data_IF_659101540936
#
_entry.id   IF_659101540936
#
_cell.length_a   1.000
_cell.length_b   1.000
_cell.length_c   1.000
_cell.angle_alpha   90.00
_cell.angle_beta   90.00
_cell.angle_gamma   90.00
#
_symmetry.space_group_name_H-M   'P 1'
#
loop_
_entity.id
_entity.type
_entity.pdbx_description
1 polymer ?
#
# COMPACT_ATOMS: atom_id res chain seq x y z
N UNK A 1 -1.24 33.87 -5.30
CA UNK A 1 -0.35 33.50 -4.73
C UNK A 1 -1.22 33.29 -2.76
N UNK A 2 -1.82 32.18 -2.19
CA UNK A 2 -2.48 32.30 -0.95
C UNK A 2 -1.97 31.00 -0.21
N UNK A 3 -0.84 31.26 0.06
CA UNK A 3 -0.21 30.91 1.46
C UNK A 3 -1.12 29.70 2.17
N UNK A 4 -0.75 28.39 2.41
CA UNK A 4 -1.43 27.57 3.52
C UNK A 4 -0.78 28.28 5.02
N UNK A 5 -1.78 29.08 5.79
CA UNK A 5 -1.79 28.25 7.01
C UNK A 5 -1.75 27.42 7.93
N UNK A 6 -0.62 27.00 8.03
CA UNK A 6 -0.87 25.47 9.27
C UNK A 6 0.09 26.49 10.19
N UNK A 7 -0.93 26.03 11.42
CA UNK A 7 -0.16 26.02 12.78
C UNK A 7 1.07 26.06 12.97
N UNK A 8 2.30 27.00 13.03
CA UNK A 8 3.55 26.55 13.80
C UNK A 8 3.37 25.61 14.56
N UNK A 9 4.01 24.42 14.03
CA UNK A 9 4.20 23.09 15.28
C UNK A 9 3.28 22.30 14.76
N UNK A 10 2.29 21.66 13.53
CA UNK A 10 1.22 20.81 13.21
C UNK A 10 2.64 19.56 12.38
N UNK A 11 2.76 18.67 12.85
CA UNK A 11 3.56 17.85 11.74
C UNK A 11 2.96 17.39 10.43
N UNK A 12 3.05 17.56 9.00
CA UNK A 12 2.31 17.50 8.32
C UNK A 12 1.98 15.69 7.71
N UNK A 13 1.08 15.77 7.69
CA UNK A 13 0.44 14.28 7.49
C UNK A 13 0.69 14.40 5.41
N UNK A 14 0.78 12.80 5.64
CA UNK A 14 0.75 12.41 4.14
C UNK A 14 -0.20 11.33 4.02
N UNK A 15 0.08 10.74 2.44
CA UNK A 15 -0.80 10.11 1.76
C UNK A 15 -0.01 8.68 1.93
N UNK A 16 -0.91 7.15 1.72
CA UNK A 16 -0.49 5.82 2.08
C UNK A 16 -0.59 5.68 0.57
N UNK A 17 0.85 3.94 0.28
CA UNK A 17 0.56 3.59 -0.92
C UNK A 17 -0.60 3.70 -1.33
N UNK A 18 -1.55 2.72 -1.10
CA UNK A 18 -2.81 2.48 -1.03
C UNK A 18 -3.68 3.95 -1.93
N UNK A 19 -3.96 5.28 -1.02
CA UNK A 19 -4.13 6.44 -1.38
C UNK A 19 -3.87 6.63 -2.87
N UNK A 20 -2.15 6.53 -2.82
CA UNK A 20 -1.39 7.23 -3.77
C UNK A 20 -2.18 5.75 -5.76
N UNK A 21 -1.88 4.55 -4.68
CA UNK A 21 -2.36 3.61 -5.61
C UNK A 21 -4.22 4.07 -6.76
N UNK A 22 -5.22 4.66 -5.48
CA UNK A 22 -6.03 4.79 -5.84
C UNK A 22 -6.15 5.96 -6.50
N UNK A 23 -5.89 6.84 -6.63
CA UNK A 23 -5.16 8.51 -7.38
C UNK A 23 -4.69 7.85 -8.69
N UNK A 24 -3.82 7.14 -8.80
CA UNK A 24 -3.17 6.70 -10.10
C UNK A 24 -4.09 5.45 -11.01
N UNK A 25 -4.75 4.87 -10.33
CA UNK A 25 -5.79 3.97 -10.99
C UNK A 25 -6.95 5.38 -11.23
N UNK A 26 -7.52 5.93 -10.57
CA UNK A 26 -8.63 6.57 -10.98
C UNK A 26 -7.93 7.75 -12.12
N UNK A 27 -6.97 7.50 -12.52
CA UNK A 27 -6.87 9.19 -13.57
C UNK A 27 -6.29 7.61 -14.62
N UNK A 28 -6.10 6.36 -14.24
CA UNK A 28 -5.77 5.74 -15.56
C UNK A 28 -7.14 4.97 -16.40
N UNK A 29 -8.27 4.94 -15.30
CA UNK A 29 -9.69 4.46 -15.57
C UNK A 29 -10.06 5.66 -16.32
N UNK A 30 -9.93 6.65 -16.13
CA UNK A 30 -10.75 7.72 -16.52
C UNK A 30 -9.90 8.31 -17.78
N UNK A 31 -9.14 8.08 -17.78
CA UNK A 31 -8.02 8.14 -19.40
C UNK A 31 -8.52 7.57 -20.56
N UNK A 32 -8.65 5.81 -19.66
CA UNK A 32 -9.34 4.64 -20.77
C UNK A 32 -10.28 4.85 -21.20
N UNK A 33 -11.32 5.94 -20.49
CA UNK A 33 -12.79 5.94 -21.13
C UNK A 33 -12.63 6.71 -21.66
N UNK A 34 -12.26 7.87 -21.53
CA UNK A 34 -12.47 9.82 -21.41
C UNK A 34 -11.39 10.21 -22.88
N UNK A 35 -10.31 9.51 -22.86
CA UNK A 35 -9.14 9.62 -23.06
C UNK A 35 -8.45 11.02 -22.71
N UNK A 36 -8.62 11.45 -21.87
CA UNK A 36 -8.07 12.68 -20.56
C UNK A 36 -7.76 12.18 -19.36
N UNK A 37 -6.67 12.79 -19.11
CA UNK A 37 -6.72 12.53 -17.73
C UNK A 37 -6.72 13.59 -17.06
N UNK A 38 -7.63 13.36 -15.56
CA UNK A 38 -8.11 14.20 -14.35
C UNK A 38 -6.40 14.63 -14.10
N UNK A 39 -5.91 15.74 -14.26
CA UNK A 39 -4.26 16.30 -13.13
C UNK A 39 -4.57 17.34 -13.01
N UNK A 40 -4.78 17.90 -11.28
CA UNK A 40 -4.33 17.02 -10.08
C UNK A 40 -5.79 16.13 -10.44
N UNK A 41 -5.45 14.66 -9.78
CA UNK A 41 -6.81 13.70 -9.80
C UNK A 41 -7.06 13.58 -8.34
N UNK A 42 -8.17 14.03 -8.11
CA UNK A 42 -8.63 13.85 -6.62
C UNK A 42 -9.61 12.67 -6.56
N UNK A 43 -9.55 12.29 -5.13
CA UNK A 43 -9.79 10.80 -4.79
C UNK A 43 -10.56 11.00 -3.44
N UNK A 44 -11.45 10.29 -2.77
CA UNK A 44 -12.33 10.22 -1.65
C UNK A 44 -11.70 9.45 -0.83
N UNK A 45 -11.05 9.87 0.04
CA UNK A 45 -10.58 8.56 1.10
C UNK A 45 -11.57 8.09 2.03
N UNK A 46 -11.54 7.16 3.07
CA UNK A 46 -12.50 6.60 3.65
C UNK A 46 -13.29 6.80 4.79
N UNK A 47 -12.21 8.20 5.31
CA UNK A 47 -12.55 8.76 5.91
C UNK A 47 -13.89 10.31 5.37
N UNK A 48 -13.95 10.73 4.41
CA UNK A 48 -14.65 11.72 3.19
C UNK A 48 -13.67 12.47 3.19
N UNK A 49 -12.30 12.81 3.41
CA UNK A 49 -11.48 13.60 2.95
C UNK A 49 -10.90 13.51 1.20
N UNK A 50 -11.27 14.51 0.91
CA UNK A 50 -11.01 14.68 -1.25
C UNK A 50 -9.65 14.98 -1.67
N UNK A 51 -8.59 14.38 -0.97
CA UNK A 51 -6.75 14.99 -1.72
C UNK A 51 -6.85 15.17 -3.08
N UNK A 52 -6.18 16.07 -3.34
CA UNK A 52 -5.84 16.11 -5.29
C UNK A 52 -4.28 15.56 -5.30
N UNK A 53 -4.19 14.61 -6.15
CA UNK A 53 -2.39 14.21 -6.44
C UNK A 53 -1.94 14.21 -7.80
N UNK A 54 -1.03 15.39 -7.80
CA UNK A 54 -0.84 15.33 -9.19
C UNK A 54 -0.26 14.40 -9.81
N UNK A 55 -0.48 13.98 -11.07
CA UNK A 55 0.05 13.02 -11.91
C UNK A 55 1.79 13.18 -12.10
N UNK A 56 2.95 12.32 -12.20
CA UNK A 56 4.05 12.34 -12.47
C UNK A 56 4.32 11.40 -14.01
N UNK A 57 3.20 10.65 -14.05
CA UNK A 57 3.27 10.00 -15.68
C UNK A 57 1.74 9.66 -15.73
N UNK A 58 1.33 10.03 -17.09
CA UNK A 58 0.24 9.75 -17.90
C UNK A 58 0.50 9.23 -19.21
N UNK A 59 -0.31 7.88 -19.24
CA UNK A 59 0.21 7.26 -20.69
C UNK A 59 -0.90 6.34 -20.76
N UNK A 60 -1.85 6.72 -22.25
CA UNK A 60 -2.56 6.53 -22.72
C UNK A 60 -2.73 5.76 -24.15
N UNK A 61 -2.83 4.09 -24.07
CA UNK A 61 -3.05 3.48 -25.95
C UNK A 61 -4.61 3.36 -25.74
N UNK A 62 -5.03 2.42 -27.02
CA UNK A 62 -5.95 2.51 -27.37
C UNK A 62 -6.68 1.13 -26.30
N UNK A 63 -5.98 0.40 -25.57
CA UNK A 63 -6.07 -0.68 -24.72
C UNK A 63 -6.11 -0.34 -23.39
N UNK A 64 -5.47 0.29 -22.93
CA UNK A 64 -4.96 0.61 -21.62
C UNK A 64 -4.77 2.37 -21.09
N UNK A 65 -5.03 2.32 -19.84
CA UNK A 65 -4.55 3.89 -19.29
C UNK A 65 -3.46 3.16 -18.65
N UNK A 66 -2.99 4.21 -18.45
CA UNK A 66 -1.52 3.84 -17.15
C UNK A 66 -1.23 5.46 -16.66
N UNK A 67 -1.56 5.56 -15.20
CA UNK A 67 -0.77 7.64 -14.56
C UNK A 67 -0.12 6.59 -13.41
N UNK A 68 0.99 7.53 -12.81
CA UNK A 68 1.48 6.95 -12.20
C UNK A 68 1.53 8.74 -10.98
N UNK A 69 1.47 8.22 -9.61
CA UNK A 69 1.21 9.57 -8.36
C UNK A 69 2.67 9.14 -7.64
N UNK A 70 3.19 10.52 -7.57
CA UNK A 70 4.70 10.22 -6.44
C UNK A 70 3.41 10.17 -4.95
N UNK A 71 4.56 8.99 -4.57
CA UNK A 71 3.71 9.26 -2.86
C UNK A 71 4.47 9.91 -1.83
N UNK A 72 3.60 10.92 -1.25
CA UNK A 72 3.85 12.08 -0.10
C UNK A 72 3.77 11.45 1.60
N UNK A 73 4.69 11.40 1.90
CA UNK A 73 4.78 10.47 3.05
C UNK A 73 4.01 12.53 4.35
N UNK A 74 4.27 13.12 4.04
CA UNK A 74 4.40 14.27 4.91
C UNK A 74 5.42 14.32 5.85
N UNK A 75 5.63 14.35 7.35
CA UNK A 75 7.02 14.49 8.05
C UNK A 75 7.06 13.20 8.36
N UNK A 76 6.20 12.12 8.26
CA UNK A 76 6.53 10.84 8.60
C UNK A 76 8.13 10.10 8.18
N UNK A 77 8.82 9.83 8.98
CA UNK A 77 10.25 8.89 8.14
C UNK A 77 9.67 7.48 7.59
N UNK A 78 8.81 7.89 6.67
CA UNK A 78 8.98 6.46 5.64
C UNK A 78 9.81 6.16 4.65
N UNK A 79 10.07 4.84 4.79
CA UNK A 79 10.85 4.27 3.20
C UNK A 79 10.43 4.39 2.10
N UNK A 80 8.96 4.14 2.00
CA UNK A 80 7.88 5.10 0.69
C UNK A 80 7.95 5.85 0.60
N UNK A 81 8.33 6.84 0.99
CA UNK A 81 8.42 8.09 0.72
C UNK A 81 8.97 8.76 -0.47
N UNK A 82 8.41 9.51 -1.45
CA UNK A 82 8.69 9.70 -2.69
C UNK A 82 8.56 8.30 -3.67
N UNK A 83 8.34 7.24 -3.64
CA UNK A 83 7.93 6.45 -4.14
C UNK A 83 6.66 6.70 -5.35
N UNK A 84 7.14 5.92 -6.68
CA UNK A 84 6.40 6.64 -7.95
C UNK A 84 5.27 4.79 -7.53
N UNK A 85 4.09 5.64 -7.64
CA UNK A 85 3.18 3.86 -7.18
C UNK A 85 2.30 4.32 -8.98
N UNK A 86 2.46 3.62 -9.57
CA UNK A 86 1.59 3.66 -11.26
C UNK A 86 0.52 2.49 -10.97
N UNK A 87 -0.04 2.69 -12.10
CA UNK A 87 -1.50 2.19 -11.87
C UNK A 87 -1.94 2.06 -13.77
N UNK A 88 -1.95 0.70 -13.94
CA UNK A 88 -2.67 0.41 -15.46
C UNK A 88 -4.02 -0.34 -15.49
N UNK A 89 -4.96 0.19 -16.18
CA UNK A 89 -6.20 -0.05 -16.04
C UNK A 89 -6.31 -0.62 -17.91
N UNK A 90 -7.07 -2.01 -17.65
CA UNK A 90 -7.88 -2.06 -19.03
C UNK A 90 -9.00 -2.63 -18.91
N UNK A 91 -9.63 -2.85 -19.70
CA UNK A 91 -11.04 -4.27 -19.71
C UNK A 91 -10.32 -5.34 -19.49
N UNK A 92 -11.63 -6.17 -18.66
CA UNK A 92 -11.40 -7.48 -18.50
C UNK A 92 -12.15 -8.02 -18.88
N UNK A 93 -12.50 -9.56 -19.28
CA UNK A 93 -13.59 -10.01 -19.58
C UNK A 93 -14.44 -9.48 -18.98
N UNK A 94 -16.12 -10.02 -19.93
CA UNK A 94 -17.33 -10.27 -19.30
C UNK A 94 -17.25 -10.89 -17.83
N UNK A 95 -17.78 -10.30 -16.51
CA UNK A 95 -18.27 -11.20 -15.39
C UNK A 95 -16.97 -11.38 -14.45
N UNK A 96 -15.57 -10.68 -15.23
CA UNK A 96 -14.60 -11.07 -13.91
C UNK A 96 -14.39 -9.80 -12.86
N UNK A 97 -15.39 -9.18 -12.54
CA UNK A 97 -15.16 -7.79 -11.92
C UNK A 97 -13.95 -7.14 -11.92
N UNK A 98 -13.71 -6.53 -10.88
CA UNK A 98 -12.47 -5.94 -10.70
C UNK A 98 -10.88 -7.00 -10.38
N UNK A 99 -10.14 -7.34 -11.14
CA UNK A 99 -9.14 -7.85 -10.87
C UNK A 99 -7.59 -7.08 -11.21
N UNK A 100 -7.54 -7.47 -9.68
CA UNK A 100 -5.98 -7.02 -8.75
C UNK A 100 -4.93 -7.58 -9.68
N UNK A 101 -3.36 -6.73 -9.82
CA UNK A 101 -2.64 -7.35 -10.41
C UNK A 101 -1.32 -6.87 -9.95
N UNK A 102 0.32 -7.82 -9.76
CA UNK A 102 0.99 -6.89 -9.19
C UNK A 102 1.75 -6.53 -10.46
N UNK A 103 2.32 -5.19 -10.56
CA UNK A 103 3.36 -5.24 -11.51
C UNK A 103 4.99 -4.92 -10.85
N UNK A 104 5.94 -4.08 -11.88
CA UNK A 104 6.76 -4.29 -10.70
C UNK A 104 6.82 -3.65 -9.74
N UNK A 105 8.01 -4.13 -8.78
CA UNK A 105 8.12 -4.27 -7.46
C UNK A 105 6.76 -3.98 -6.43
N UNK A 106 5.69 -4.44 -6.67
CA UNK A 106 4.41 -4.79 -5.58
C UNK A 106 4.78 -6.45 -5.08
N UNK A 107 5.19 -6.61 -3.73
CA UNK A 107 5.44 -8.22 -3.45
C UNK A 107 4.18 -9.37 -3.92
N UNK A 108 4.39 -10.70 -3.61
CA UNK A 108 3.56 -11.75 -3.74
C UNK A 108 3.74 -12.05 -2.38
N UNK A 109 2.57 -12.63 -1.72
CA UNK A 109 2.89 -13.53 -0.63
C UNK A 109 2.91 -14.66 -0.43
N UNK A 110 3.87 -14.97 -0.13
CA UNK A 110 4.33 -16.41 0.14
C UNK A 110 4.52 -17.15 1.19
N UNK A 111 3.79 -16.96 2.77
CA UNK A 111 3.53 -17.24 3.66
C UNK A 111 1.96 -17.05 4.29
N UNK A 112 1.18 -18.06 5.02
CA UNK A 112 0.09 -17.60 5.52
C UNK A 112 0.01 -16.73 6.53
N UNK A 113 -0.98 -15.87 6.85
CA UNK A 113 -1.33 -15.34 8.30
C UNK A 113 -1.38 -13.73 8.15
N UNK A 114 -1.44 -13.27 6.59
CA UNK A 114 -1.56 -12.36 6.12
C UNK A 114 -3.53 -12.14 5.78
N UNK A 115 -3.86 -10.68 5.87
CA UNK A 115 -5.10 -10.83 5.24
C UNK A 115 -5.50 -10.79 3.94
N UNK A 116 -4.32 -11.76 3.06
CA UNK A 116 -4.29 -11.82 1.55
C UNK A 116 -3.76 -13.28 1.60
N UNK A 117 -4.30 -14.26 0.46
CA UNK A 117 -4.10 -15.43 0.08
C UNK A 117 -2.54 -15.63 -0.23
N UNK A 118 -1.73 -16.79 -0.09
CA UNK A 118 -0.64 -17.50 -0.47
C UNK A 118 -0.65 -16.92 -2.34
N UNK A 119 0.04 -16.45 -2.69
CA UNK A 119 0.11 -16.14 -4.63
C UNK A 119 -0.59 -14.99 -4.93
N UNK A 120 -1.25 -14.22 -3.51
CA UNK A 120 -1.75 -12.94 -4.42
C UNK A 120 -1.02 -11.87 -3.84
N UNK A 121 -1.04 -10.72 -5.17
CA UNK A 121 -0.60 -9.72 -5.16
C UNK A 121 -0.69 -9.15 -3.26
N UNK A 122 0.41 -8.40 -3.00
CA UNK A 122 0.35 -7.42 -1.49
C UNK A 122 -0.06 -6.38 -2.20
N UNK A 123 -1.25 -6.56 -2.69
CA UNK A 123 -2.51 -5.53 -2.60
C UNK A 123 -3.57 -5.61 -1.23
N UNK A 124 -3.04 -4.76 -0.01
CA UNK A 124 -4.38 -4.75 0.55
C UNK A 124 -5.83 -5.15 0.80
N UNK A 125 -6.69 -5.53 1.51
CA UNK A 125 -8.11 -5.37 1.46
C UNK A 125 -8.97 -4.11 1.40
N UNK A 126 -7.85 -3.06 2.74
CA UNK A 126 -8.42 -1.69 2.10
C UNK A 126 -8.36 -0.92 1.14
N UNK A 127 -6.94 -0.63 0.59
CA UNK A 127 -6.76 0.17 -1.13
C UNK A 127 -7.50 -0.66 -1.75
N UNK A 128 -7.75 -2.59 -2.14
CA UNK A 128 -8.55 -3.42 -3.12
C UNK A 128 -10.52 -2.33 -3.02
N UNK A 129 -10.42 -2.49 -1.49
CA UNK A 129 -12.31 -1.36 -1.17
C UNK A 129 -12.28 -0.21 -1.80
N UNK A 130 -11.06 0.66 -1.48
CA UNK A 130 -10.93 2.16 -2.14
C UNK A 130 -10.84 2.44 -3.52
N UNK A 131 -10.16 1.69 -4.09
CA UNK A 131 -9.98 1.10 -5.60
C UNK A 131 -11.65 1.35 -6.41
N UNK A 132 -11.96 -0.49 -5.71
CA UNK A 132 -13.04 -0.76 -5.85
C UNK A 132 -14.50 0.33 -6.15
N UNK A 133 -14.83 1.00 -4.91
CA UNK A 133 -16.19 1.50 -4.91
C UNK A 133 -15.58 2.39 -5.78
N UNK A 134 -14.27 3.01 -5.91
CA UNK A 134 -14.47 4.41 -6.80
C UNK A 134 -14.21 4.17 -8.11
N UNK A 135 -14.11 2.74 -8.69
CA UNK A 135 -14.32 2.36 -9.97
C UNK A 135 -15.90 2.56 -10.12
N UNK A 136 -16.48 1.41 -9.45
CA UNK A 136 -17.75 1.26 -9.47
C UNK A 136 -18.32 2.05 -9.35
N UNK A 137 -17.94 3.56 -8.88
CA UNK A 137 -18.74 4.83 -8.83
C UNK A 137 -18.53 5.38 -10.34
N UNK A 138 -17.59 5.45 -10.98
CA UNK A 138 -17.14 6.04 -12.01
C UNK A 138 -17.55 5.60 -13.77
N UNK A 139 -17.37 3.84 -13.59
CA UNK A 139 -17.55 3.06 -14.55
C UNK A 139 -19.30 3.55 -15.17
N UNK A 140 -20.19 3.40 -14.12
CA UNK A 140 -21.49 3.87 -14.85
C UNK A 140 -22.28 5.53 -15.15
N UNK A 141 -20.27 6.39 -14.23
CA UNK A 141 -20.83 7.50 -15.16
C UNK A 141 -20.17 8.35 -15.86
N UNK A 142 -19.19 7.19 -16.11
CA UNK A 142 -18.24 7.73 -17.38
C UNK A 142 -18.58 6.70 -18.45
N UNK A 143 -20.03 6.17 -18.62
CA UNK A 143 -20.07 4.72 -19.61
C UNK A 143 -19.02 4.37 -19.78
N UNK A 144 -17.93 3.87 -18.77
CA UNK A 144 -17.48 2.88 -19.14
C UNK A 144 -17.24 1.43 -18.42
N UNK A 145 -15.97 0.35 -18.90
CA UNK A 145 -16.48 -1.49 -18.53
C UNK A 145 -16.09 -0.67 -17.09
N UNK A 146 -17.33 -2.01 -16.82
CA UNK A 146 -17.80 -2.41 -15.27
C UNK A 146 -16.40 -3.33 -14.63
N UNK A 147 -15.96 -4.54 -15.69
CA UNK A 147 -15.29 -5.39 -15.92
C UNK A 147 -13.58 -5.29 -16.11
N UNK A 148 -13.00 -4.94 -15.53
CA UNK A 148 -11.25 -4.21 -15.35
C UNK A 148 -10.04 -4.84 -14.62
N UNK A 149 -9.05 -5.07 -15.22
CA UNK A 149 -7.85 -5.74 -14.72
C UNK A 149 -6.84 -4.32 -14.07
N UNK A 150 -6.85 -4.13 -13.21
CA UNK A 150 -5.89 -3.31 -12.17
C UNK A 150 -4.48 -3.75 -12.21
N UNK A 151 -3.62 -3.21 -12.70
CA UNK A 151 -2.09 -3.61 -11.86
C UNK A 151 -1.58 -2.50 -11.74
N UNK A 152 -0.78 -2.66 -10.29
CA UNK A 152 -0.63 -1.62 -9.29
C UNK A 152 1.14 -1.96 -9.43
N UNK A 153 1.64 -1.20 -9.73
CA UNK A 153 3.68 -0.99 -9.63
C UNK A 153 4.21 -0.21 -9.11
N UNK A 154 5.32 -0.57 -8.26
CA UNK A 154 6.20 0.42 -7.72
C UNK A 154 7.68 0.16 -7.87
N UNK A 155 7.89 1.19 -9.50
CA UNK A 155 9.21 0.70 -9.93
C UNK A 155 10.39 0.28 -8.90
N UNK A 156 10.94 1.28 -7.49
CA UNK A 156 12.02 0.95 -6.99
C UNK A 156 11.24 0.12 -5.58
N UNK A 157 10.28 -0.29 -5.67
CA UNK A 157 9.64 -1.37 -4.86
C UNK A 157 10.21 -2.38 -4.30
N UNK A 158 11.20 -3.30 -4.91
CA UNK A 158 11.66 -4.03 -5.19
C UNK A 158 13.34 -4.43 -3.66
N UNK A 159 13.52 -2.67 -4.12
CA UNK A 159 15.09 -1.86 -3.50
C UNK A 159 14.60 -1.57 -2.26
N UNK A 160 12.47 -0.85 -2.36
CA UNK A 160 12.20 -0.20 -0.89
C UNK A 160 12.31 -1.48 0.10
N UNK A 161 11.60 -2.57 -0.21
CA UNK A 161 11.10 -3.32 0.46
C UNK A 161 12.30 -4.30 1.33
N UNK A 162 13.18 -4.09 0.52
CA UNK A 162 14.59 -4.51 1.73
C UNK A 162 14.87 -3.79 2.84
N UNK A 163 14.22 -2.66 3.01
CA UNK A 163 13.77 -1.80 4.36
C UNK A 163 12.63 -2.01 4.67
N UNK A 164 12.14 -2.73 4.60
CA UNK A 164 10.80 -3.10 5.33
C UNK A 164 10.46 -4.29 6.04
N UNK A 165 9.90 -4.86 6.66
CA UNK A 165 9.40 -5.84 7.11
C UNK A 165 8.62 -7.58 6.41
N UNK A 166 8.43 -6.69 4.71
CA UNK A 166 8.23 -7.45 3.56
C UNK A 166 8.46 -8.57 3.95
N UNK A 167 9.87 -8.83 3.60
CA UNK A 167 10.70 -10.49 4.11
C UNK A 167 9.97 -11.32 5.01
N UNK A 168 9.86 -10.45 6.12
CA UNK A 168 9.82 -11.40 7.26
C UNK A 168 8.42 -11.66 7.56
N UNK A 169 7.17 -11.29 6.68
CA UNK A 169 6.22 -11.34 6.77
C UNK A 169 5.71 -12.02 5.19
N UNK A 170 6.83 -12.55 4.95
CA UNK A 170 6.71 -13.52 3.82
C UNK A 170 6.43 -12.94 2.69
N UNK A 171 6.68 -11.57 2.32
CA UNK A 171 6.05 -10.39 0.99
C UNK A 171 6.96 -10.53 0.35
N UNK A 172 7.13 -11.24 -1.21
CA UNK A 172 8.42 -11.44 -1.89
C UNK A 172 8.42 -10.74 -3.07
N UNK A 173 9.80 -10.03 -3.50
CA UNK A 173 9.61 -9.07 -4.55
C UNK A 173 9.03 -7.86 -5.04
N UNK A 174 8.80 -7.50 -3.91
CA UNK A 174 8.07 -5.67 -3.71
C UNK A 174 7.80 -5.34 -2.51
N UNK A 175 7.01 -4.28 -2.67
CA UNK A 175 6.51 -3.56 -1.17
C UNK A 175 4.86 -3.88 -1.90
N UNK A 176 4.75 -3.87 -0.33
CA UNK A 176 2.41 -4.31 0.13
C UNK A 176 2.04 -2.53 -0.23
N UNK A 177 1.37 -2.25 -1.09
CA UNK A 177 0.23 -1.66 -1.15
C UNK A 177 -0.57 -1.78 -0.22
N UNK A 178 -0.88 -0.14 0.68
CA UNK A 178 -1.55 -0.71 1.86
C UNK A 178 -1.97 0.85 2.24
N UNK A 179 -2.28 0.63 3.40
CA UNK A 179 -3.24 2.03 4.57
C UNK A 179 -4.56 1.97 4.24
N UNK A 180 -5.04 1.65 5.55
CA UNK A 180 -6.46 2.23 5.83
C UNK A 180 -7.48 3.05 5.49
N UNK A 181 -7.00 3.73 5.87
CA UNK A 181 -7.27 4.87 5.78
C UNK A 181 -7.15 6.47 4.89
N UNK A 182 -6.41 5.68 4.20
CA UNK A 182 -5.44 6.49 2.94
C UNK A 182 -4.52 7.87 3.74
N UNK A 183 -4.09 7.90 4.21
CA UNK A 183 -3.37 9.20 5.00
C UNK A 183 -2.51 8.56 6.23
N UNK A 184 -1.34 8.84 6.04
CA UNK A 184 0.07 8.87 6.93
C UNK A 184 -0.52 9.94 8.10
N UNK A 185 0.11 9.31 9.05
CA UNK A 185 -0.05 9.96 10.18
C UNK A 185 1.50 9.87 10.75
N UNK A 186 2.07 11.44 10.87
CA UNK A 186 3.68 10.73 11.41
C UNK A 186 3.67 10.24 12.60
N UNK A 187 4.28 9.44 13.34
CA UNK A 187 5.03 8.68 14.11
C UNK A 187 3.71 7.86 14.78
N UNK A 188 2.52 7.10 14.01
CA UNK A 188 1.65 6.75 14.39
C UNK A 188 1.81 5.58 15.04
N UNK A 189 1.94 5.64 16.27
CA UNK A 189 1.84 4.44 17.00
C UNK A 189 0.79 3.02 16.71
N UNK A 190 -0.27 3.80 16.17
CA UNK A 190 -1.08 2.81 15.34
C UNK A 190 -0.47 2.19 14.48
N UNK A 191 -0.23 2.38 13.22
CA UNK A 191 0.73 1.85 12.30
C UNK A 191 2.01 0.81 12.61
N UNK A 192 2.41 1.23 13.71
CA UNK A 192 3.64 0.55 15.13
C UNK A 192 3.08 -0.88 14.90
N UNK A 193 2.04 -0.58 16.29
CA UNK A 193 1.50 -2.03 16.80
C UNK A 193 0.50 -2.68 15.71
N UNK A 194 0.04 -1.98 14.17
CA UNK A 194 -0.50 -2.96 12.92
C UNK A 194 0.75 -3.55 12.20
N UNK A 195 1.95 -3.17 12.51
CA UNK A 195 3.00 -3.89 12.07
C UNK A 195 3.57 -5.19 12.65
N UNK A 196 3.57 -5.17 14.21
CA UNK A 196 4.08 -6.18 14.99
C UNK A 196 2.55 -7.10 15.16
N UNK A 197 1.58 -6.96 15.10
CA UNK A 197 0.06 -7.95 15.13
C UNK A 197 0.27 -8.89 13.84
N UNK A 198 0.51 -8.13 12.74
CA UNK A 198 0.95 -8.39 11.35
C UNK A 198 2.36 -9.76 11.35
N UNK A 199 3.37 -9.31 11.88
CA UNK A 199 4.61 -10.07 12.49
C UNK A 199 3.78 -11.51 13.56
N UNK A 200 2.99 -11.08 14.51
CA UNK A 200 2.17 -12.27 15.12
C UNK A 200 1.14 -13.29 14.02
N UNK A 201 0.76 -12.91 13.54
CA UNK A 201 -0.24 -13.32 13.01
C UNK A 201 0.39 -14.62 11.87
N UNK A 202 1.66 -13.81 11.06
CA UNK A 202 2.43 -14.64 10.06
C UNK A 202 3.28 -15.72 11.09
N UNK A 203 3.69 -15.50 12.38
CA UNK A 203 4.16 -16.76 12.89
C UNK A 203 3.53 -18.02 13.50
N UNK A 204 2.21 -16.82 13.92
CA UNK A 204 1.51 -17.80 14.64
C UNK A 204 0.81 -19.20 13.40
N UNK A 205 0.62 -18.03 12.29
CA UNK A 205 -0.14 -19.05 10.48
C UNK A 205 1.28 -19.94 10.37
N UNK A 206 2.32 -20.15 11.03
CA UNK A 206 3.55 -20.39 10.22
C UNK A 206 3.77 -21.78 11.12
N UNK A 207 2.94 -21.88 12.26
CA UNK A 207 3.23 -22.76 13.23
C UNK A 207 3.92 -22.59 14.59
N UNK A 208 4.69 -21.59 15.02
CA UNK A 208 4.87 -20.58 16.20
C UNK A 208 4.79 -20.65 17.30
N UNK A 209 5.08 -21.47 18.28
CA UNK A 209 4.32 -21.27 19.68
C UNK A 209 4.85 -20.64 20.71
N UNK A 210 6.29 -20.47 19.87
CA UNK A 210 7.05 -18.67 21.14
C UNK A 210 7.15 -17.81 19.97
N UNK A 211 7.32 -16.66 20.52
CA UNK A 211 7.46 -15.25 19.74
C UNK A 211 8.83 -14.26 20.66
N UNK A 212 9.69 -13.91 20.35
CA UNK A 212 10.45 -13.22 20.89
C UNK A 212 9.92 -11.49 20.74
N UNK A 213 9.58 -10.83 21.38
CA UNK A 213 9.73 -9.37 20.89
C UNK A 213 10.58 -8.63 21.13
N UNK A 214 11.48 -8.04 20.38
CA UNK A 214 13.23 -7.37 20.92
C UNK A 214 12.60 -6.14 20.47
N UNK A 215 12.98 -5.16 21.48
CA UNK A 215 13.73 -3.55 21.64
C UNK A 215 14.32 -3.22 20.40
N UNK A 216 15.39 -4.16 19.60
CA UNK A 216 15.97 -3.66 18.55
C UNK A 216 16.65 -4.85 18.39
N UNK A 217 17.68 -4.66 16.85
CA UNK A 217 18.83 -5.30 16.52
C UNK A 217 19.29 -5.91 17.64
N UNK A 218 19.85 -5.56 18.96
CA UNK A 218 20.82 -6.46 19.48
C UNK A 218 20.09 -7.11 20.53
N UNK A 219 18.48 -7.19 21.40
CA UNK A 219 18.19 -8.08 21.38
C UNK A 219 17.01 -8.84 20.87
N UNK A 220 16.82 -8.49 19.48
CA UNK A 220 17.04 -9.18 18.22
C UNK A 220 17.70 -10.81 18.37
N UNK A 221 19.20 -10.50 18.26
CA UNK A 221 20.12 -11.49 17.85
C UNK A 221 20.29 -12.18 19.30
N UNK A 222 20.42 -11.62 20.38
CA UNK A 222 20.47 -12.25 21.81
C UNK A 222 19.58 -13.06 21.46
N UNK A 223 18.01 -12.69 21.67
CA UNK A 223 17.01 -13.94 21.56
C UNK A 223 17.22 -14.96 20.59
N UNK A 224 17.37 -14.42 18.87
CA UNK A 224 17.71 -15.70 18.24
C UNK A 224 19.13 -16.38 18.80
N UNK A 225 19.89 -16.41 19.23
CA UNK A 225 21.05 -16.85 20.07
C UNK A 225 20.92 -17.78 21.01
N UNK A 226 19.71 -17.44 22.36
CA UNK A 226 19.23 -17.94 23.13
C UNK A 226 18.22 -19.13 23.11
N UNK A 227 17.76 -18.48 22.36
CA UNK A 227 16.70 -19.44 22.17
C UNK A 227 15.93 -19.99 20.61
N UNK A 228 17.41 -19.87 19.65
CA UNK A 228 16.95 -20.77 18.11
C UNK A 228 16.00 -20.11 17.26
N UNK A 229 15.02 -19.13 17.62
CA UNK A 229 14.14 -18.92 17.23
C UNK A 229 14.19 -18.40 15.51
N UNK A 230 13.11 -19.12 14.94
CA UNK A 230 13.11 -18.66 13.22
C UNK A 230 12.89 -17.04 13.59
N UNK A 231 13.77 -16.11 12.23
CA UNK A 231 13.16 -15.01 11.95
C UNK A 231 11.91 -14.57 11.50
N UNK A 232 10.79 -15.42 11.57
CA UNK A 232 9.44 -15.20 11.97
C UNK A 232 9.06 -15.46 13.31
N UNK A 233 9.69 -15.67 13.78
CA UNK A 233 9.23 -15.96 15.54
C UNK A 233 9.91 -14.28 15.90
N UNK A 234 10.83 -13.66 15.28
CA UNK A 234 11.39 -12.47 16.11
C UNK A 234 10.90 -11.23 15.61
N UNK A 235 9.73 -10.45 16.83
CA UNK A 235 9.25 -9.68 15.90
C UNK A 235 10.02 -8.29 16.36
N UNK A 236 9.83 -7.13 15.76
CA UNK A 236 10.34 -5.72 16.28
C UNK A 236 9.64 -4.88 17.21
N UNK A 237 9.49 -5.00 18.21
CA UNK A 237 8.30 -4.42 18.75
C UNK A 237 9.10 -3.28 19.18
N UNK A 238 10.39 -2.47 18.67
CA UNK A 238 10.70 -1.43 19.52
C UNK A 238 10.69 -1.20 21.40
N UNK A 239 9.96 0.16 21.49
CA UNK A 239 9.78 0.38 22.79
C UNK A 239 8.17 0.36 22.90
N UNK A 240 7.57 0.15 22.38
CA UNK A 240 6.08 -1.08 22.62
C UNK A 240 5.73 -2.39 22.79
N UNK A 241 6.15 -2.25 24.69
CA UNK A 241 5.75 -3.16 25.48
C UNK A 241 4.27 -2.93 25.67
N UNK A 242 3.34 -3.83 25.51
CA UNK A 242 1.83 -4.15 25.20
C UNK A 242 1.04 -3.99 23.87
N UNK A 243 1.74 -3.65 22.77
CA UNK A 243 1.22 -4.18 21.65
C UNK A 243 1.61 -5.15 21.07
N UNK A 244 1.82 -6.10 21.68
CA UNK A 244 1.87 -7.65 21.24
C UNK A 244 1.30 -8.64 22.46
#
# INVERSE_FOLDING_TARGET
MTARSGRAGELRRGWTTGACAAAATRAAYTALVTGRFPDPVSVTLPGGETPSFPLVLAVRDRSHGRAAVRKDAGDDPDVTHGALVESWVRPAPPGAGIVFRAGEGVGIVTRPGLSLAVGEPAINPAPRKMIAAMLNELAPALGGPADVCVTIGIPDGRRLAQRTMNGRLGIVGGLSVLGTSGIVKPYSCAAWIASIRQGIDVAAATGATHLAAATGRVSEEAARALYGLDESALIDMGDFAGAT
#
